data_IF_782378023403
#
_entry.id   IF_782378023403
#
_cell.length_a   1.000
_cell.length_b   1.000
_cell.length_c   1.000
_cell.angle_alpha   90.00
_cell.angle_beta   90.00
_cell.angle_gamma   90.00
#
_symmetry.space_group_name_H-M   'P 1'
#
loop_
_entity.id
_entity.type
_entity.pdbx_description
1 polymer ?
#
# COMPACT_ATOMS: atom_id res chain seq x y z
N UNK A 1 -10.74 16.38 16.90
CA UNK A 1 -10.00 17.94 16.65
C UNK A 1 -11.09 18.52 15.58
N UNK A 2 -11.82 17.18 14.73
CA UNK A 2 -12.61 17.57 13.56
C UNK A 2 -13.61 18.50 14.04
N UNK A 3 -14.37 18.53 15.31
CA UNK A 3 -15.46 19.56 16.14
C UNK A 3 -14.32 20.98 15.94
N UNK A 4 -13.09 21.14 15.97
CA UNK A 4 -12.03 22.66 15.73
C UNK A 4 -12.23 22.90 14.56
N UNK A 5 -12.90 22.58 13.61
CA UNK A 5 -12.47 23.16 12.43
C UNK A 5 -13.99 23.43 11.85
N UNK A 6 -14.45 24.76 12.17
CA UNK A 6 -15.65 25.46 12.07
C UNK A 6 -15.21 26.63 10.36
N UNK A 7 -16.78 26.40 9.36
CA UNK A 7 -16.79 27.76 8.91
C UNK A 7 -17.16 29.00 8.95
N UNK A 8 -16.50 29.95 8.46
CA UNK A 8 -17.09 31.21 9.35
C UNK A 8 -18.42 31.39 8.97
N UNK A 9 -19.42 32.57 9.07
CA UNK A 9 -20.89 32.49 8.73
C UNK A 9 -20.73 32.82 6.85
N UNK A 10 -21.56 32.21 6.38
CA UNK A 10 -21.63 31.96 4.94
C UNK A 10 -20.76 31.62 3.82
N UNK A 11 -19.65 30.28 4.69
CA UNK A 11 -18.83 29.69 4.10
C UNK A 11 -19.66 27.99 4.74
N UNK A 12 -18.75 27.31 3.88
CA UNK A 12 -18.81 26.21 4.29
C UNK A 12 -17.48 25.47 4.22
N UNK A 13 -17.10 24.10 4.75
CA UNK A 13 -16.03 22.90 4.83
C UNK A 13 -16.15 21.95 3.82
N UNK A 14 -15.24 21.92 2.74
CA UNK A 14 -15.53 21.12 1.89
C UNK A 14 -14.64 20.10 2.14
N UNK A 15 -14.51 18.89 2.13
CA UNK A 15 -13.99 17.23 2.31
C UNK A 15 -13.93 16.28 1.00
N UNK A 16 -12.83 16.30 0.25
CA UNK A 16 -12.76 15.49 -0.87
C UNK A 16 -11.68 14.78 -0.52
N UNK A 17 -12.06 13.50 -0.80
CA UNK A 17 -10.90 11.96 -0.81
C UNK A 17 -10.74 11.43 -2.13
N UNK A 18 -9.80 11.10 -2.35
CA UNK A 18 -9.27 9.80 -3.61
C UNK A 18 -10.01 8.66 -3.29
N UNK A 19 -11.39 7.88 -3.89
CA UNK A 19 -11.37 6.61 -3.24
C UNK A 19 -10.11 5.69 -3.84
N UNK A 20 -9.13 4.93 -2.90
CA UNK A 20 -8.20 4.02 -2.71
C UNK A 20 -7.24 4.24 -3.43
N UNK A 21 -6.92 5.99 -3.41
CA UNK A 21 -5.70 6.18 -4.67
C UNK A 21 -4.30 5.47 -4.34
N UNK A 22 -4.06 5.37 -3.29
CA UNK A 22 -2.48 4.19 -3.09
C UNK A 22 -2.91 2.77 -3.89
N UNK A 23 -3.95 2.38 -3.44
CA UNK A 23 -3.88 0.99 -4.25
C UNK A 23 -4.05 1.39 -5.75
N UNK A 24 -4.73 2.51 -6.51
CA UNK A 24 -4.64 2.62 -7.64
C UNK A 24 -2.93 2.94 -8.07
N UNK A 25 -2.82 3.78 -7.32
CA UNK A 25 -0.96 3.80 -8.00
C UNK A 25 0.06 2.64 -7.68
N UNK A 26 -0.64 2.08 -6.84
CA UNK A 26 0.14 0.41 -6.90
C UNK A 26 -0.05 -0.38 -8.04
N UNK A 27 -1.59 -0.52 -8.09
CA UNK A 27 -1.84 -0.83 -9.77
C UNK A 27 -1.01 -0.51 -10.55
N UNK A 28 -0.89 0.61 -10.78
CA UNK A 28 -0.18 1.46 -12.27
C UNK A 28 1.32 1.08 -11.76
N UNK A 29 1.82 1.60 -10.77
CA UNK A 29 3.39 1.08 -10.72
C UNK A 29 3.80 -0.24 -11.21
N UNK A 30 3.15 -0.92 -10.03
CA UNK A 30 3.76 -2.39 -10.42
C UNK A 30 3.10 -3.07 -11.58
N UNK A 31 2.71 -2.30 -12.66
CA UNK A 31 1.72 -2.77 -13.77
C UNK A 31 1.41 -4.16 -13.32
N UNK A 32 0.40 -4.25 -12.42
CA UNK A 32 -1.00 -5.36 -12.36
C UNK A 32 -2.14 -5.22 -13.03
N UNK A 33 -1.83 -5.98 -14.59
CA UNK A 33 -3.43 -5.93 -15.21
C UNK A 33 -4.44 -5.87 -14.82
N UNK A 34 -5.15 -7.51 -13.44
CA UNK A 34 -5.79 -7.58 -12.77
C UNK A 34 -6.27 -6.66 -12.11
N UNK A 35 -5.97 -5.52 -11.53
CA UNK A 35 -5.44 -4.40 -10.40
C UNK A 35 -6.55 -3.30 -10.82
N UNK A 36 -5.97 -3.11 -12.45
CA UNK A 36 -5.70 -2.23 -13.16
C UNK A 36 -7.59 -2.44 -13.87
N UNK A 37 -7.80 -3.38 -14.40
CA UNK A 37 -8.98 -3.86 -14.86
C UNK A 37 -10.30 -3.93 -13.59
N UNK A 38 -9.57 -4.14 -12.68
CA UNK A 38 -10.85 -4.07 -11.22
C UNK A 38 -11.40 -3.04 -11.42
N UNK A 39 -10.35 -1.90 -10.69
CA UNK A 39 -10.09 -0.43 -11.13
C UNK A 39 -11.53 0.27 -12.04
N UNK A 40 -10.92 -0.40 -13.63
CA UNK A 40 -11.47 0.12 -14.59
C UNK A 40 -13.32 -0.32 -14.43
N UNK A 41 -13.59 -1.54 -13.93
CA UNK A 41 -14.96 -2.30 -14.07
C UNK A 41 -15.14 -1.37 -13.02
N UNK A 42 -15.01 -0.45 -12.06
CA UNK A 42 -15.73 0.31 -10.58
C UNK A 42 -15.43 -1.36 -9.41
N UNK A 43 -15.01 -2.31 -9.91
CA UNK A 43 -14.83 -3.81 -8.66
C UNK A 43 -14.35 -3.10 -7.20
N UNK A 44 -14.86 -3.95 -6.33
CA UNK A 44 -14.28 -3.53 -5.24
C UNK A 44 -13.06 -4.60 -4.79
N UNK A 45 -11.74 -3.95 -5.02
CA UNK A 45 -10.52 -4.98 -4.54
C UNK A 45 -10.75 -5.47 -3.72
N UNK A 46 -10.94 -4.95 -2.15
CA UNK A 46 -11.13 -5.72 -1.08
C UNK A 46 -11.76 -6.90 -1.35
N UNK A 47 -12.85 -6.88 -1.57
CA UNK A 47 -14.30 -8.26 -1.99
C UNK A 47 -13.71 -8.85 -3.01
N UNK A 48 -12.62 -8.54 -4.14
CA UNK A 48 -11.64 -9.37 -4.61
C UNK A 48 -10.79 -10.16 -4.15
N UNK A 49 -9.95 -9.59 -3.27
CA UNK A 49 -8.99 -9.82 -2.74
C UNK A 49 -9.51 -11.46 -1.24
N UNK A 50 -11.05 -10.76 -0.84
CA UNK A 50 -11.34 -11.49 0.22
C UNK A 50 -12.26 -12.87 -0.39
N UNK A 51 -12.90 -12.57 -2.00
CA UNK A 51 -13.28 -14.01 -2.46
C UNK A 51 -11.93 -14.67 -2.51
N UNK A 52 -10.39 -14.45 -2.99
CA UNK A 52 -9.51 -15.15 -3.30
C UNK A 52 -8.65 -16.03 -2.09
N UNK A 53 -8.76 -15.43 -1.44
CA UNK A 53 -7.81 -15.62 0.09
C UNK A 53 -9.30 -16.47 0.94
N UNK A 54 -10.13 -15.84 0.88
CA UNK A 54 -11.22 -16.83 2.17
C UNK A 54 -12.30 -17.00 1.33
N UNK A 55 -12.34 -17.42 0.27
CA UNK A 55 -13.50 -17.91 -0.97
C UNK A 55 -15.07 -17.37 -0.25
N UNK A 56 -14.56 -16.08 0.58
CA UNK A 56 -16.34 -15.78 0.59
C UNK A 56 -16.41 -14.13 0.93
N UNK A 57 -17.14 -13.32 0.74
CA UNK A 57 -17.28 -11.72 0.65
C UNK A 57 -18.24 -11.52 1.81
N UNK A 58 -17.62 -11.02 2.99
CA UNK A 58 -18.76 -10.66 3.84
C UNK A 58 -18.00 -9.74 4.92
N UNK A 59 -18.58 -8.60 5.74
CA UNK A 59 -18.07 -7.49 6.04
C UNK A 59 -16.68 -8.11 7.01
N UNK A 60 -16.88 -8.97 7.83
CA UNK A 60 -15.33 -9.54 8.30
C UNK A 60 -14.17 -9.69 7.29
N UNK A 61 -14.26 -10.92 6.18
CA UNK A 61 -13.87 -11.46 5.27
C UNK A 61 -12.87 -10.01 4.58
N UNK A 62 -14.03 -9.01 3.98
CA UNK A 62 -13.26 -7.83 3.43
C UNK A 62 -12.49 -6.92 4.12
N UNK A 63 -13.13 -6.68 5.29
CA UNK A 63 -12.02 -6.12 6.39
C UNK A 63 -10.86 -6.30 6.62
N UNK A 64 -10.41 -7.80 6.47
CA UNK A 64 -9.19 -8.83 6.72
C UNK A 64 -8.66 -8.58 5.27
N UNK A 65 -9.37 -8.48 4.39
CA UNK A 65 -8.97 -8.54 3.08
C UNK A 65 -8.18 -6.87 2.77
N UNK A 66 -9.00 -5.98 3.28
CA UNK A 66 -8.43 -4.76 3.29
C UNK A 66 -7.16 -4.63 4.01
N UNK A 67 -7.03 -4.80 5.16
CA UNK A 67 -5.81 -5.13 6.25
C UNK A 67 -4.89 -5.60 5.40
N UNK A 68 -4.49 -6.89 4.67
CA UNK A 68 -4.00 -7.85 3.93
C UNK A 68 -3.43 -6.76 2.88
N UNK A 69 -4.12 -6.34 2.15
CA UNK A 69 -3.61 -5.51 0.64
C UNK A 69 -3.12 -4.24 0.98
N UNK A 70 -3.41 -3.50 1.92
CA UNK A 70 -2.62 -2.82 2.53
C UNK A 70 -1.20 -2.58 3.67
N UNK A 71 -0.90 -4.02 4.25
CA UNK A 71 -0.11 -4.46 4.73
C UNK A 71 0.84 -5.22 4.29
N UNK A 72 0.54 -5.62 2.78
CA UNK A 72 1.39 -6.12 1.86
C UNK A 72 1.81 -5.26 0.66
N UNK A 73 1.03 -4.40 0.87
CA UNK A 73 1.83 -3.11 -0.35
C UNK A 73 2.76 -2.18 0.47
N UNK A 74 2.63 -2.45 1.45
CA UNK A 74 3.64 -1.28 2.45
C UNK A 74 4.85 -2.51 3.03
N UNK A 75 4.85 -3.70 2.49
CA UNK A 75 6.21 -4.53 3.04
C UNK A 75 6.07 -5.14 4.58
N UNK A 76 4.56 -5.50 4.93
CA UNK A 76 4.78 -6.00 6.22
C UNK A 76 5.34 -7.50 6.18
N UNK A 77 6.30 -7.95 7.54
CA UNK A 77 6.55 -9.34 7.79
C UNK A 77 5.43 -9.92 7.63
N UNK A 78 5.38 -11.71 7.60
CA UNK A 78 4.46 -12.21 8.41
C UNK A 78 4.13 -12.08 9.62
N UNK A 79 5.10 -11.94 10.82
CA UNK A 79 4.78 -11.54 11.76
C UNK A 79 3.92 -10.00 12.20
N UNK A 80 4.09 -9.48 11.38
CA UNK A 80 3.61 -8.51 11.72
C UNK A 80 2.23 -8.67 10.99
N UNK A 81 1.96 -9.15 10.16
CA UNK A 81 0.24 -9.66 9.28
C UNK A 81 -0.44 -10.65 10.27
N UNK A 82 0.47 -11.54 10.90
CA UNK A 82 -0.01 -12.15 11.96
C UNK A 82 -0.67 -11.93 13.19
N UNK A 83 0.33 -10.72 13.69
CA UNK A 83 -0.74 -9.93 14.94
C UNK A 83 -1.66 -9.19 14.61
N UNK A 84 -1.36 -8.37 13.37
CA UNK A 84 -2.87 -8.07 12.81
C UNK A 84 -4.01 -8.14 12.46
N UNK A 85 -4.02 -9.77 12.32
CA UNK A 85 -4.89 -10.51 12.21
C UNK A 85 -5.76 -11.54 13.13
N UNK A 86 -4.42 -11.57 14.07
CA UNK A 86 -4.95 -12.64 15.14
C UNK A 86 -4.88 -14.19 14.54
N UNK A 87 -3.59 -14.67 13.70
CA UNK A 87 -3.80 -15.51 13.13
C UNK A 87 -2.35 -16.31 13.62
N UNK A 88 -1.73 -17.64 13.45
CA UNK A 88 -0.78 -17.84 13.21
C UNK A 88 0.51 -17.58 12.13
N UNK A 89 1.58 -16.77 12.61
CA UNK A 89 2.72 -17.08 11.82
C UNK A 89 2.50 -17.87 9.92
N UNK A 90 2.01 -18.67 10.05
CA UNK A 90 2.24 -19.98 9.01
C UNK A 90 0.71 -19.50 8.21
N UNK A 91 -0.36 -19.26 8.90
CA UNK A 91 -1.19 -18.73 8.14
C UNK A 91 -0.77 -17.80 7.41
N UNK A 92 -0.57 -16.54 8.25
CA UNK A 92 -0.01 -15.41 7.55
C UNK A 92 1.33 -15.60 6.47
N UNK A 93 1.91 -16.68 6.47
CA UNK A 93 2.60 -16.81 5.38
C UNK A 93 1.80 -17.24 4.46
N UNK A 94 1.29 -18.17 4.74
CA UNK A 94 0.23 -18.86 3.52
C UNK A 94 -0.82 -17.99 2.55
N UNK A 95 -1.29 -16.82 3.47
CA UNK A 95 -1.67 -15.71 2.96
C UNK A 95 -1.19 -15.02 2.24
N UNK A 96 -0.10 -14.81 2.28
CA UNK A 96 0.96 -13.48 1.79
C UNK A 96 1.31 -14.92 0.20
N UNK A 97 1.91 -15.61 0.10
CA UNK A 97 1.89 -16.51 -1.00
C UNK A 97 0.94 -16.48 -2.00
N UNK A 98 -0.21 -16.70 -1.56
CA UNK A 98 -1.32 -16.94 -2.44
C UNK A 98 -1.39 -15.19 -3.05
N UNK A 99 -2.20 -14.44 -2.17
CA UNK A 99 -1.60 -13.13 -2.85
C UNK A 99 -0.35 -12.27 -3.56
N UNK A 100 0.61 -12.50 -3.28
CA UNK A 100 1.87 -12.65 -4.68
C UNK A 100 1.55 -13.77 -5.66
N UNK A 101 1.07 -14.47 -5.57
CA UNK A 101 0.65 -15.82 -6.61
C UNK A 101 -0.44 -14.99 -7.40
N UNK A 102 -1.64 -14.19 -6.96
CA UNK A 102 -2.84 -13.73 -7.84
C UNK A 102 -2.15 -12.05 -7.96
N UNK A 103 -1.04 -11.43 -7.69
CA UNK A 103 -0.53 -10.15 -8.01
C UNK A 103 1.24 -10.12 -7.83
N UNK A 104 1.32 -10.88 -9.10
CA UNK A 104 2.92 -11.04 -9.25
C UNK A 104 3.64 -10.26 -8.78
N UNK A 105 3.10 -8.82 -9.51
CA UNK A 105 3.72 -7.71 -10.26
C UNK A 105 4.01 -6.56 -8.82
N UNK A 106 2.98 -7.00 -7.83
CA UNK A 106 3.24 -6.68 -6.46
C UNK A 106 4.58 -6.66 -5.77
N UNK A 107 4.96 -7.98 -5.92
CA UNK A 107 6.05 -8.77 -5.35
C UNK A 107 7.46 -8.15 -6.04
N UNK A 108 7.15 -7.96 -7.74
CA UNK A 108 8.54 -7.64 -8.42
C UNK A 108 8.63 -6.24 -8.13
N UNK A 109 7.20 -5.57 -8.08
CA UNK A 109 7.84 -3.81 -7.71
C UNK A 109 8.24 -3.69 -6.25
N UNK A 110 7.98 -4.41 -5.53
CA UNK A 110 8.73 -4.24 -4.15
C UNK A 110 10.31 -4.37 -4.38
N UNK A 111 10.58 -5.67 -4.91
CA UNK A 111 11.82 -6.37 -4.65
C UNK A 111 12.54 -5.28 -5.96
N UNK A 112 12.04 -4.32 -6.85
CA UNK A 112 12.78 -3.18 -7.89
C UNK A 112 13.08 -2.26 -7.09
N UNK A 113 12.02 -1.67 -6.47
CA UNK A 113 11.78 -0.50 -5.52
C UNK A 113 13.27 -0.87 -4.25
N UNK A 114 13.34 -1.73 -3.45
CA UNK A 114 14.05 -2.30 -2.50
C UNK A 114 15.81 -1.87 -3.55
N UNK A 115 16.15 -2.81 -4.53
CA UNK A 115 16.90 -2.95 -5.09
C UNK A 115 17.34 -1.37 -5.91
N UNK A 116 16.58 -0.94 -6.43
CA UNK A 116 17.16 0.83 -7.02
C UNK A 116 17.37 1.40 -5.32
N UNK A 117 16.56 1.22 -4.22
CA UNK A 117 16.42 1.96 -2.96
C UNK A 117 18.24 1.90 -2.38
N UNK A 118 18.64 0.14 -2.35
CA UNK A 118 19.93 -0.09 -2.01
C UNK A 118 21.08 0.45 -2.79
N UNK A 119 20.80 0.63 -4.18
CA UNK A 119 21.93 0.93 -5.12
C UNK A 119 21.79 2.55 -4.80
N UNK A 120 20.96 3.41 -5.01
CA UNK A 120 20.98 4.86 -5.12
C UNK A 120 20.80 4.99 -3.74
N UNK A 121 20.67 5.19 -3.05
CA UNK A 121 20.63 5.31 -1.67
C UNK A 121 18.51 6.58 -1.67
N UNK A 122 18.05 6.09 -2.27
CA UNK A 122 17.11 7.13 -2.63
C UNK A 122 15.66 6.45 -3.68
N UNK A 123 14.83 6.66 -3.45
CA UNK A 123 13.33 6.19 -4.24
C UNK A 123 12.96 7.41 -4.81
N UNK A 124 11.61 7.70 -6.23
CA UNK A 124 11.42 8.46 -6.93
C UNK A 124 9.48 8.52 -6.72
N UNK A 125 8.96 9.45 -6.80
CA UNK A 125 7.72 9.67 -6.96
C UNK A 125 7.20 9.36 -8.72
N UNK A 126 6.13 8.96 -9.44
CA UNK A 126 6.25 9.42 -10.44
C UNK A 126 6.10 11.02 -11.20
N UNK A 127 6.05 11.79 -10.01
CA UNK A 127 6.80 13.29 -10.22
C UNK A 127 8.29 13.49 -10.23
N UNK A 128 9.11 12.81 -9.58
CA UNK A 128 10.33 12.83 -9.80
C UNK A 128 10.86 13.60 -8.22
N UNK A 129 9.85 13.32 -7.36
CA UNK A 129 10.41 14.07 -6.14
C UNK A 129 11.08 12.51 -5.31
N UNK A 130 12.45 13.14 -4.48
CA UNK A 130 13.22 11.78 -4.23
C UNK A 130 13.05 12.17 -2.78
N UNK A 131 13.13 10.65 -2.10
CA UNK A 131 13.02 10.56 -0.71
C UNK A 131 14.28 9.76 -0.29
N UNK A 132 15.53 9.81 0.65
CA UNK A 132 16.38 9.46 0.49
C UNK A 132 16.04 8.63 1.46
N UNK A 133 17.53 7.61 1.71
CA UNK A 133 17.43 6.40 2.73
C UNK A 133 18.57 6.04 3.30
N UNK A 134 19.40 6.73 4.05
CA UNK A 134 20.65 6.79 4.54
C UNK A 134 20.70 5.61 5.46
N UNK A 135 19.84 4.40 5.93
CA UNK A 135 19.72 3.60 6.72
C UNK A 135 19.54 2.22 5.69
N UNK A 136 19.16 2.34 4.77
CA UNK A 136 19.00 0.97 4.02
C UNK A 136 19.66 0.09 3.67
N UNK A 137 20.79 0.10 3.75
CA UNK A 137 22.37 -0.25 4.18
C UNK A 137 22.77 -1.14 5.31
N UNK A 138 22.41 -0.45 6.59
CA UNK A 138 22.18 -0.69 7.80
C UNK A 138 22.70 -2.34 8.18
N UNK A 139 23.68 -2.34 8.75
CA UNK A 139 24.00 -3.52 9.39
C UNK A 139 23.20 -3.80 10.46
N UNK A 140 22.62 -2.81 11.31
CA UNK A 140 21.06 -2.87 12.28
C UNK A 140 20.03 -3.70 11.31
N UNK A 141 19.66 -5.01 11.70
CA UNK A 141 18.81 -5.03 10.72
C UNK A 141 17.41 -4.64 11.38
N UNK A 142 16.75 -3.78 12.51
CA UNK A 142 15.75 -3.35 12.52
C UNK A 142 16.09 -1.46 11.80
N UNK A 143 16.84 -1.44 12.15
CA UNK A 143 17.02 0.45 11.20
C UNK A 143 16.86 -0.59 9.57
N UNK A 144 17.74 -1.09 9.24
CA UNK A 144 16.99 -1.85 7.98
C UNK A 144 15.73 -2.05 7.63
N UNK A 145 15.25 -2.68 8.04
CA UNK A 145 13.84 -3.07 7.91
C UNK A 145 12.91 -2.21 8.42
N UNK A 146 13.52 -0.99 8.95
CA UNK A 146 12.68 -0.10 9.03
C UNK A 146 12.35 1.41 7.79
N UNK A 147 13.53 1.43 7.36
CA UNK A 147 14.23 2.28 5.95
C UNK A 147 13.74 1.40 5.10
N UNK A 148 13.42 0.02 5.05
CA UNK A 148 13.14 -1.02 3.61
C UNK A 148 11.62 -0.75 3.43
N UNK A 149 10.45 -0.68 4.59
CA UNK A 149 9.61 -0.47 4.48
C UNK A 149 9.01 0.92 3.87
N UNK A 150 9.74 2.07 4.91
CA UNK A 150 9.82 3.39 4.11
C UNK A 150 10.23 3.75 2.87
N UNK A 151 11.33 2.75 2.55
CA UNK A 151 11.57 2.40 0.65
C UNK A 151 10.72 2.45 -0.30
N UNK A 152 9.72 1.10 0.54
CA UNK A 152 8.27 1.12 -0.19
C UNK A 152 7.33 1.52 -0.61
N UNK A 153 7.03 2.59 0.59
CA UNK A 153 6.11 3.18 0.77
C UNK A 153 6.03 4.85 -0.24
N UNK A 154 7.29 5.34 0.30
CA UNK A 154 7.50 6.43 -0.17
C UNK A 154 7.37 6.97 -1.60
N UNK A 155 7.69 5.77 -2.76
CA UNK A 155 6.89 6.26 -4.28
C UNK A 155 5.26 6.50 -4.08
N UNK A 156 4.58 5.24 -3.51
CA UNK A 156 2.91 5.38 -3.67
C UNK A 156 2.66 6.17 -3.00
N UNK A 157 2.60 7.03 -1.63
CA UNK A 157 2.36 7.80 -0.72
C UNK A 157 3.04 9.27 -1.07
N UNK A 158 3.99 9.28 -1.54
CA UNK A 158 4.64 10.55 -2.43
C UNK A 158 3.83 10.89 -3.42
N UNK A 159 3.87 10.11 -4.91
CA UNK A 159 2.83 10.28 -5.49
C UNK A 159 1.25 10.60 -5.47
N UNK A 160 0.59 10.46 -4.27
CA UNK A 160 -0.40 9.90 -3.79
C UNK A 160 -0.59 11.82 -3.60
N UNK A 161 0.35 12.20 -2.48
CA UNK A 161 0.82 13.73 -2.46
C UNK A 161 0.50 14.45 -3.36
N UNK A 162 1.61 14.39 -4.40
CA UNK A 162 2.11 14.83 -5.59
C UNK A 162 0.91 15.08 -6.30
N UNK A 163 -0.19 13.94 -6.55
CA UNK A 163 -1.37 14.22 -7.36
C UNK A 163 -2.45 15.05 -6.84
N UNK A 164 -2.82 14.98 -5.01
CA UNK A 164 -3.61 15.95 -4.31
C UNK A 164 -2.70 16.84 -4.56
N UNK A 165 -1.89 17.87 -4.59
CA UNK A 165 -1.35 19.01 -4.53
C UNK A 165 -1.33 19.76 -5.90
N UNK A 166 -1.59 18.91 -6.67
CA UNK A 166 -1.66 19.22 -8.41
C UNK A 166 -3.42 19.57 -8.23
N UNK A 167 -4.24 18.69 -7.64
CA UNK A 167 -5.75 19.13 -7.68
C UNK A 167 -6.06 20.17 -7.19
N UNK A 168 -5.46 20.59 -6.16
CA UNK A 168 -5.64 21.81 -5.19
C UNK A 168 -5.19 23.31 -5.80
#
# INVERSE_FOLDING_TARGET
>A
IREAFVAEPGNVLLSADYSQIELRLAAHMADVPALKEAFSKGEDIHALTAMELFGEVNRDTRGRAKTINFSLLYGISRWGLAGRLGISSDEAQSMIDRYFERFPGINQYISQTLQKARETGHTETLFGRKTHFTRITSANQTERAGSERAAINAPIQGSAADMIKVAM
#
